data_IF_380131993443
#
_entry.id   IF_380131993443
#
_cell.length_a   1.000
_cell.length_b   1.000
_cell.length_c   1.000
_cell.angle_alpha   90.00
_cell.angle_beta   90.00
_cell.angle_gamma   90.00
#
_symmetry.space_group_name_H-M   'P 1'
#
loop_
_entity.id
_entity.type
_entity.pdbx_description
1 polymer ?
#
# COMPACT_ATOMS: atom_id res chain seq x y z
N UNK A 1 7.77 18.20 -7.15
CA UNK A 1 6.00 17.77 -7.80
C UNK A 1 5.48 17.50 -6.28
N UNK A 2 4.14 17.51 -6.10
CA UNK A 2 3.48 16.70 -4.98
C UNK A 2 2.45 15.63 -6.24
N UNK A 3 2.82 14.38 -5.19
CA UNK A 3 2.57 13.39 -6.08
C UNK A 3 1.64 12.42 -4.88
N UNK A 4 0.19 12.08 -5.41
CA UNK A 4 -0.98 11.67 -4.35
C UNK A 4 -1.46 10.51 -4.72
N UNK A 5 -0.66 10.03 -6.46
CA UNK A 5 -1.12 8.75 -6.28
C UNK A 5 0.33 8.25 -7.05
N UNK A 6 0.32 7.19 -7.43
CA UNK A 6 1.73 6.59 -8.19
C UNK A 6 1.09 5.01 -8.83
N UNK A 7 1.24 4.42 -9.93
CA UNK A 7 0.96 3.68 -10.22
C UNK A 7 2.29 3.08 -10.25
N UNK A 8 2.77 1.59 -9.83
CA UNK A 8 4.46 1.19 -10.09
C UNK A 8 3.86 -0.67 -10.27
N UNK A 9 4.50 -1.21 -11.05
CA UNK A 9 4.70 -2.36 -10.67
C UNK A 9 6.05 -3.15 -9.83
N UNK A 10 5.45 -4.40 -9.32
CA UNK A 10 6.57 -4.83 -8.28
C UNK A 10 6.42 -6.25 -8.50
N UNK A 11 7.52 -6.81 -8.17
CA UNK A 11 8.03 -8.44 -8.15
C UNK A 11 9.08 -8.86 -7.14
N UNK A 12 8.56 -9.75 -6.69
CA UNK A 12 9.29 -10.71 -5.65
C UNK A 12 9.80 -11.45 -6.67
N UNK A 13 11.14 -11.75 -5.41
CA UNK A 13 12.63 -12.34 -5.91
C UNK A 13 12.13 -13.94 -6.55
N UNK A 14 12.59 -14.45 -7.75
CA UNK A 14 12.45 -16.00 -7.71
C UNK A 14 13.11 -16.58 -7.27
N UNK A 15 12.75 -17.58 -6.74
CA UNK A 15 13.36 -18.18 -6.18
C UNK A 15 14.70 -19.17 -6.95
N UNK A 16 16.51 -19.20 -5.96
CA UNK A 16 17.12 -20.03 -7.14
C UNK A 16 16.76 -21.66 -7.55
N UNK A 17 17.44 -21.93 -8.59
CA UNK A 17 17.07 -23.79 -8.84
C UNK A 17 18.15 -24.19 -7.99
N UNK A 18 17.52 -25.29 -7.61
CA UNK A 18 18.71 -26.43 -6.88
C UNK A 18 19.41 -27.04 -7.89
N UNK A 19 20.59 -27.14 -7.83
CA UNK A 19 21.50 -28.61 -9.17
C UNK A 19 21.61 -29.48 -8.53
N UNK A 20 21.94 -30.43 -9.98
CA UNK A 20 22.31 -31.66 -10.00
C UNK A 20 23.92 -31.60 -10.17
N UNK A 21 24.73 -32.36 -9.21
CA UNK A 21 25.92 -32.28 -8.86
C UNK A 21 25.97 -33.91 -7.83
N UNK A 22 27.82 -34.39 -7.96
CA UNK A 22 27.66 -36.04 -8.02
C UNK A 22 29.39 -35.73 -7.30
N UNK A 23 29.43 -36.18 -5.95
CA UNK A 23 30.53 -35.95 -5.19
C UNK A 23 31.45 -36.91 -6.22
N UNK A 24 33.44 -36.23 -6.37
CA UNK A 24 33.93 -36.89 -7.14
C UNK A 24 35.60 -37.18 -5.83
N UNK A 25 35.43 -38.43 -6.12
CA UNK A 25 37.01 -38.70 -5.69
C UNK A 25 37.49 -39.27 -6.47
N UNK A 26 38.74 -38.98 -5.48
CA UNK A 26 39.91 -39.11 -6.41
C UNK A 26 40.19 -40.68 -6.50
N UNK A 27 39.98 -41.43 -7.62
CA UNK A 27 40.00 -42.93 -7.82
C UNK A 27 38.83 -43.58 -8.05
N UNK A 28 37.76 -42.61 -7.91
CA UNK A 28 36.48 -43.66 -8.16
C UNK A 28 35.54 -42.56 -8.89
N UNK A 29 34.78 -43.59 -9.90
CA UNK A 29 34.26 -43.11 -11.13
C UNK A 29 33.06 -41.89 -10.80
N UNK A 30 32.39 -42.10 -9.70
CA UNK A 30 30.88 -41.47 -9.38
C UNK A 30 31.27 -41.59 -7.69
N UNK A 31 30.56 -40.64 -6.69
CA UNK A 31 29.95 -40.44 -5.50
C UNK A 31 28.79 -40.05 -5.42
N UNK A 32 27.93 -40.41 -4.35
CA UNK A 32 26.60 -39.87 -4.40
C UNK A 32 26.47 -38.78 -4.29
N UNK A 33 25.03 -38.50 -4.71
CA UNK A 33 24.68 -37.20 -5.10
C UNK A 33 24.51 -35.97 -4.05
N UNK A 34 25.37 -35.20 -4.15
CA UNK A 34 25.91 -33.73 -3.29
C UNK A 34 25.05 -32.40 -4.04
N UNK A 35 24.24 -32.38 -4.98
CA UNK A 35 23.13 -30.87 -5.26
C UNK A 35 23.02 -30.57 -3.53
N UNK A 36 22.89 -28.94 -3.89
CA UNK A 36 22.13 -28.36 -2.95
C UNK A 36 21.46 -27.40 -3.86
N UNK A 37 20.36 -27.38 -2.38
CA UNK A 37 19.25 -26.81 -2.83
C UNK A 37 19.40 -25.08 -3.38
N UNK A 38 18.70 -24.62 -4.24
CA UNK A 38 18.32 -23.01 -4.56
C UNK A 38 18.14 -22.03 -3.37
N UNK A 39 18.19 -20.96 -3.21
CA UNK A 39 17.78 -20.02 -1.98
C UNK A 39 16.57 -19.24 -2.44
N UNK A 40 15.93 -19.15 -1.29
CA UNK A 40 14.69 -18.31 -1.70
C UNK A 40 14.90 -16.86 -2.18
N UNK A 41 13.80 -16.45 -2.83
CA UNK A 41 13.71 -15.00 -3.51
C UNK A 41 13.36 -14.30 -2.57
N UNK A 42 13.68 -13.01 -2.40
CA UNK A 42 13.55 -11.85 -1.65
C UNK A 42 11.93 -11.48 -1.52
N UNK A 43 11.28 -10.70 -0.60
CA UNK A 43 9.81 -10.47 -0.95
C UNK A 43 9.52 -8.78 -1.19
N UNK A 44 8.56 -8.36 -1.82
CA UNK A 44 8.11 -7.06 -1.36
C UNK A 44 7.59 -6.97 -0.20
N UNK A 45 8.37 -6.10 0.17
CA UNK A 45 7.61 -4.93 1.86
C UNK A 45 7.60 -4.11 1.64
N UNK A 46 6.51 -3.64 2.12
CA UNK A 46 6.27 -1.97 2.11
C UNK A 46 6.71 -1.35 3.85
N UNK A 47 6.65 -0.35 3.50
CA UNK A 47 7.34 0.20 5.37
C UNK A 47 6.96 1.62 5.36
N UNK A 48 5.87 2.03 6.18
CA UNK A 48 5.81 3.80 6.70
C UNK A 48 6.28 4.17 7.32
N UNK A 49 7.13 5.39 6.49
CA UNK A 49 8.04 6.51 7.38
C UNK A 49 7.36 7.63 7.11
N UNK A 50 7.31 8.56 8.37
CA UNK A 50 7.03 9.53 8.77
C UNK A 50 7.73 10.77 8.18
N UNK A 51 8.79 10.35 7.61
CA UNK A 51 9.26 11.71 6.95
C UNK A 51 9.26 11.57 5.38
N UNK A 52 8.21 10.31 5.20
CA UNK A 52 8.28 10.99 4.02
C UNK A 52 7.11 11.96 3.65
N UNK A 53 6.59 12.95 2.86
CA UNK A 53 5.33 13.42 2.51
C UNK A 53 4.42 13.04 1.21
N UNK A 54 4.96 12.73 0.51
CA UNK A 54 4.72 12.53 -0.83
C UNK A 54 5.36 11.56 -1.68
N UNK A 55 4.34 10.52 -2.55
CA UNK A 55 4.46 9.74 -3.72
C UNK A 55 5.72 10.17 -4.91
N UNK A 56 6.43 10.28 -4.55
CA UNK A 56 7.55 11.67 -5.98
C UNK A 56 8.69 10.67 -6.73
N UNK A 57 8.98 9.61 -5.24
CA UNK A 57 9.88 8.86 -6.04
C UNK A 57 9.60 7.67 -6.51
N UNK A 58 8.08 7.38 -6.27
CA UNK A 58 7.48 6.24 -7.39
C UNK A 58 6.39 6.72 -8.09
N UNK A 59 6.38 8.23 -8.64
CA UNK A 59 6.39 8.78 -10.13
C UNK A 59 7.11 8.65 -11.01
N UNK A 60 8.65 8.20 -11.12
CA UNK A 60 9.57 8.76 -11.93
C UNK A 60 10.00 7.03 -11.68
N UNK A 61 10.41 6.45 -10.70
CA UNK A 61 10.52 4.76 -11.16
C UNK A 61 9.55 4.15 -10.93
N UNK A 62 9.00 3.33 -11.67
CA UNK A 62 7.71 2.71 -12.04
C UNK A 62 7.79 1.22 -11.80
N UNK A 63 8.95 0.74 -11.55
CA UNK A 63 9.53 -0.65 -11.75
C UNK A 63 10.19 -1.27 -10.54
N UNK A 64 9.90 -2.25 -9.51
CA UNK A 64 10.69 -2.71 -8.88
C UNK A 64 10.53 -4.02 -8.62
N UNK A 65 11.91 -4.61 -7.98
CA UNK A 65 11.96 -6.03 -8.25
C UNK A 65 12.74 -6.66 -7.21
N UNK A 66 12.89 -7.58 -6.51
CA UNK A 66 13.85 -7.85 -5.14
C UNK A 66 14.69 -9.14 -5.91
N UNK A 67 15.50 -8.83 -4.99
CA UNK A 67 16.66 -9.95 -5.12
C UNK A 67 15.99 -11.32 -5.43
N UNK A 68 16.80 -12.02 -6.39
CA UNK A 68 16.62 -13.31 -6.53
C UNK A 68 17.15 -14.44 -5.92
N UNK A 69 16.49 -15.30 -5.10
CA UNK A 69 17.97 -16.62 -4.92
C UNK A 69 18.94 -17.11 -5.88
N UNK A 70 19.96 -17.17 -5.83
CA UNK A 70 20.91 -18.03 -5.51
C UNK A 70 20.64 -19.20 -5.93
N UNK A 71 21.05 -19.59 -7.21
CA UNK A 71 20.80 -21.34 -7.31
C UNK A 71 22.06 -22.45 -6.76
N UNK A 72 21.68 -23.26 -6.16
CA UNK A 72 22.33 -24.34 -5.60
C UNK A 72 23.96 -24.46 -6.35
N UNK A 73 25.19 -24.99 -4.96
CA UNK A 73 26.38 -25.67 -5.13
C UNK A 73 26.30 -26.97 -5.53
N UNK A 74 27.25 -27.51 -5.56
CA UNK A 74 27.83 -28.71 -5.19
C UNK A 74 28.15 -29.16 -3.94
N UNK A 75 28.42 -29.92 -3.13
CA UNK A 75 28.65 -30.25 -2.07
C UNK A 75 28.00 -29.77 -1.15
N UNK A 76 26.13 -30.20 -1.20
CA UNK A 76 25.34 -29.77 -0.53
C UNK A 76 25.16 -28.53 -0.01
N UNK A 77 25.98 -27.34 -0.32
CA UNK A 77 25.63 -26.03 -0.73
C UNK A 77 24.27 -24.98 -0.73
N UNK A 78 24.05 -24.55 0.04
CA UNK A 78 22.65 -23.68 -0.56
C UNK A 78 22.60 -22.65 -1.00
N UNK A 79 22.15 -22.15 -1.92
CA UNK A 79 21.85 -20.89 -2.79
C UNK A 79 21.83 -19.89 -1.80
N UNK A 80 22.59 -18.51 -1.84
CA UNK A 80 22.56 -17.74 -0.66
C UNK A 80 20.38 -17.01 -0.82
N UNK A 81 20.03 -16.78 -0.31
CA UNK A 81 18.39 -16.43 0.10
C UNK A 81 18.87 -14.62 -0.96
N UNK A 82 17.76 -14.20 -1.65
CA UNK A 82 17.61 -13.00 -2.37
C UNK A 82 17.15 -12.05 -1.12
N UNK A 83 17.66 -10.77 -0.89
CA UNK A 83 17.52 -9.96 -0.07
C UNK A 83 15.44 -9.16 -0.37
N UNK A 84 15.36 -9.17 0.82
CA UNK A 84 14.03 -8.11 0.83
C UNK A 84 14.13 -6.88 0.14
N UNK A 85 13.36 -6.72 -0.88
CA UNK A 85 13.29 -5.13 -1.52
C UNK A 85 12.44 -4.31 -0.35
N UNK A 86 12.90 -3.35 0.27
CA UNK A 86 11.82 -2.37 1.21
C UNK A 86 11.70 -1.26 0.56
N UNK A 87 9.94 -0.85 0.43
CA UNK A 87 9.79 0.66 -0.37
C UNK A 87 8.99 1.02 0.60
N UNK A 88 9.44 2.07 0.96
CA UNK A 88 8.94 3.02 1.92
C UNK A 88 8.20 4.43 1.40
N UNK A 89 7.32 4.26 2.06
CA UNK A 89 5.89 5.27 1.60
C UNK A 89 5.18 6.24 2.69
N UNK A 90 4.81 7.38 2.38
CA UNK A 90 4.03 8.33 3.65
C UNK A 90 3.44 7.46 4.52
N UNK A 91 3.17 8.08 5.69
CA UNK A 91 1.94 7.67 6.71
C UNK A 91 0.96 8.16 5.92
N UNK A 92 -0.65 7.05 5.94
CA UNK A 92 -1.65 7.15 5.46
C UNK A 92 -1.68 6.65 3.72
N UNK A 93 -0.61 5.89 3.26
CA UNK A 93 -0.73 5.58 1.90
C UNK A 93 -1.58 4.14 1.79
N UNK A 94 -2.42 3.86 1.20
CA UNK A 94 -3.52 3.31 0.48
C UNK A 94 -2.80 2.40 -0.22
N UNK A 95 -2.36 1.07 -0.27
CA UNK A 95 -2.05 -0.16 -1.33
C UNK A 95 -3.14 -0.67 -1.79
N UNK A 96 -3.70 -0.35 -2.96
CA UNK A 96 -4.30 -1.18 -3.67
C UNK A 96 -3.75 -2.17 -4.57
N UNK A 97 -4.50 -3.40 -5.14
CA UNK A 97 -4.46 -4.34 -6.26
C UNK A 97 -4.99 -2.77 -7.57
N UNK A 98 -4.23 -3.35 -8.59
CA UNK A 98 -4.71 -2.51 -9.27
C UNK A 98 -5.42 -2.92 -10.34
N UNK A 99 -6.06 -4.02 -10.47
CA UNK A 99 -6.90 -5.31 -11.61
C UNK A 99 -8.14 -5.08 -10.87
N UNK A 100 -8.42 -5.71 -9.56
CA UNK A 100 -8.93 -5.58 -8.48
C UNK A 100 -9.72 -4.45 -7.78
N UNK A 101 -8.77 -3.82 -8.05
CA UNK A 101 -9.02 -2.39 -6.74
C UNK A 101 -9.05 -2.61 -5.24
N UNK A 102 -9.03 -4.12 -5.02
CA UNK A 102 -9.37 -4.11 -3.45
C UNK A 102 -8.11 -3.31 -2.84
N UNK A 103 -8.43 -3.14 -1.44
CA UNK A 103 -7.10 -2.95 -0.89
C UNK A 103 -6.14 -3.58 -0.13
N UNK A 104 -4.93 -3.70 -0.38
CA UNK A 104 -4.12 -4.65 -0.24
C UNK A 104 -3.64 -4.15 1.59
N UNK A 105 -3.02 -2.79 2.12
CA UNK A 105 -2.77 -2.38 2.94
C UNK A 105 -3.22 -1.13 3.06
N UNK A 106 -3.81 -0.66 4.60
CA UNK A 106 -3.09 1.03 5.00
C UNK A 106 -2.18 0.72 5.98
N UNK A 107 -1.28 1.93 5.31
CA UNK A 107 0.05 2.35 5.89
C UNK A 107 0.19 3.40 6.85
N UNK A 108 -0.97 3.34 8.04
CA UNK A 108 -1.25 4.84 8.51
C UNK A 108 -0.27 4.80 10.49
N UNK A 109 -0.02 3.90 11.14
CA UNK A 109 1.10 4.17 11.70
C UNK A 109 2.92 4.38 11.08
N UNK A 110 3.44 4.92 12.00
CA UNK A 110 5.19 4.99 11.70
C UNK A 110 5.46 3.25 12.46
N UNK A 111 6.59 3.08 11.23
CA UNK A 111 7.13 2.12 11.22
C UNK A 111 6.08 0.24 11.18
N UNK A 112 5.05 0.53 10.36
CA UNK A 112 3.90 -0.30 10.42
C UNK A 112 4.92 -0.97 9.01
N UNK A 113 4.74 -2.45 8.57
CA UNK A 113 5.17 -2.86 7.37
C UNK A 113 4.72 -3.82 7.28
N UNK A 114 4.24 -3.86 5.82
CA UNK A 114 3.42 -5.06 5.27
C UNK A 114 4.04 -5.85 3.96
N UNK A 115 4.27 -7.30 4.11
CA UNK A 115 4.61 -7.61 3.05
C UNK A 115 3.33 -7.99 2.23
N UNK A 116 3.87 -7.46 0.61
CA UNK A 116 2.46 -7.60 -0.17
C UNK A 116 3.09 -8.44 -0.85
N UNK A 117 3.87 -8.72 -1.40
CA UNK A 117 4.62 -10.23 -2.16
C UNK A 117 5.22 -11.06 -1.82
N UNK A 118 5.33 -12.11 -1.72
CA UNK A 118 6.14 -13.13 -1.37
C UNK A 118 7.35 -13.91 -2.22
N UNK A 119 8.91 -13.85 -1.72
CA UNK A 119 9.76 -14.59 -2.73
C UNK A 119 9.33 -15.81 -2.96
N UNK A 120 9.61 -16.15 -4.40
CA UNK A 120 9.63 -18.03 -4.58
C UNK A 120 10.16 -18.84 -3.91
N UNK A 121 9.97 -19.92 -3.83
CA UNK A 121 10.71 -20.88 -3.02
C UNK A 121 11.79 -21.48 -3.88
N UNK A 122 13.04 -21.49 -3.29
CA UNK A 122 14.56 -22.16 -3.68
C UNK A 122 13.74 -23.54 -4.17
N UNK A 123 14.38 -24.24 -5.29
CA UNK A 123 14.57 -25.42 -5.82
C UNK A 123 15.39 -26.00 -5.03
N UNK A 124 14.85 -27.88 -4.77
CA UNK A 124 15.36 -28.60 -4.22
C UNK A 124 16.63 -28.88 -5.32
N UNK A 125 18.10 -29.54 -4.56
CA UNK A 125 18.94 -30.10 -5.21
C UNK A 125 18.83 -31.55 -5.42
N UNK A 126 19.82 -32.46 -5.71
CA UNK A 126 19.04 -33.64 -6.01
C UNK A 126 19.74 -34.72 -5.28
N UNK A 127 20.25 -34.13 -4.18
CA UNK A 127 20.69 -34.60 -2.86
C UNK A 127 19.23 -35.14 -2.50
N UNK A 128 18.60 -34.30 -2.41
CA UNK A 128 17.20 -34.25 -1.83
C UNK A 128 16.08 -35.42 -2.24
N UNK A 129 16.52 -36.04 -3.76
CA UNK A 129 15.42 -36.50 -3.83
C UNK A 129 16.37 -38.35 -4.05
N UNK A 130 17.56 -38.40 -3.31
CA UNK A 130 18.44 -40.00 -3.15
C UNK A 130 17.30 -40.48 -2.49
N UNK A 131 17.14 -41.50 -2.35
CA UNK A 131 16.57 -42.60 -1.60
C UNK A 131 16.95 -44.27 -1.71
N UNK A 132 16.76 -45.01 -1.00
CA UNK A 132 16.95 -46.61 -1.16
C UNK A 132 16.55 -47.44 -2.81
N UNK A 133 15.65 -46.55 -3.14
CA UNK A 133 15.20 -46.89 -4.29
C UNK A 133 16.40 -46.28 -5.49
N UNK A 134 16.14 -45.03 -5.06
CA UNK A 134 17.21 -43.61 -6.47
C UNK A 134 18.03 -43.63 -5.80
N UNK A 135 19.07 -44.17 -5.97
CA UNK A 135 20.66 -43.98 -5.48
C UNK A 135 21.47 -42.57 -6.28
N UNK A 136 21.33 -42.40 -7.18
CA UNK A 136 21.70 -41.55 -7.88
C UNK A 136 20.95 -40.38 -8.79
N UNK A 137 20.04 -39.76 -8.33
CA UNK A 137 18.69 -38.72 -9.22
C UNK A 137 19.85 -37.60 -10.08
N UNK A 138 19.23 -37.75 -11.25
CA UNK A 138 19.98 -37.18 -12.21
C UNK A 138 19.20 -35.99 -12.59
N UNK A 139 18.73 -35.19 -11.77
CA UNK A 139 17.83 -34.45 -12.05
C UNK A 139 17.41 -33.36 -10.56
N UNK A 140 17.24 -32.22 -10.44
CA UNK A 140 17.35 -31.20 -9.55
C UNK A 140 15.89 -30.50 -9.95
N UNK A 141 15.10 -29.49 -8.68
CA UNK A 141 13.63 -28.92 -8.85
C UNK A 141 14.41 -27.15 -9.26
N UNK A 142 13.93 -27.08 -9.88
CA UNK A 142 14.03 -25.19 -10.47
C UNK A 142 13.32 -24.35 -9.57
N UNK A 143 13.80 -23.32 -9.16
CA UNK A 143 13.32 -22.09 -8.29
C UNK A 143 11.92 -21.92 -8.62
N UNK A 144 11.06 -21.19 -8.03
CA UNK A 144 9.55 -20.92 -7.92
C UNK A 144 10.41 -19.32 -8.39
N UNK A 145 9.31 -19.65 -9.86
CA UNK A 145 9.11 -18.21 -11.04
C UNK A 145 8.11 -17.10 -9.86
N UNK A 146 7.60 -16.07 -9.56
CA UNK A 146 7.20 -15.03 -9.37
C UNK A 146 6.44 -14.40 -10.10
N UNK A 147 5.18 -13.81 -9.77
CA UNK A 147 4.49 -13.53 -11.15
C UNK A 147 4.81 -11.03 -10.67
N UNK A 148 4.64 -10.50 -11.86
CA UNK A 148 4.82 -9.36 -11.83
C UNK A 148 3.42 -8.66 -11.27
N UNK A 149 2.94 -8.39 -10.68
CA UNK A 149 1.72 -7.69 -9.81
C UNK A 149 2.03 -6.13 -10.32
N UNK A 150 0.44 -5.33 -10.50
CA UNK A 150 0.32 -3.53 -10.47
C UNK A 150 0.15 -3.52 -8.70
N UNK A 151 0.29 -2.54 -8.57
CA UNK A 151 -0.28 -1.89 -7.40
C UNK A 151 -0.64 -0.43 -7.77
N UNK A 152 -1.25 0.23 -7.27
CA UNK A 152 -1.76 1.55 -7.17
C UNK A 152 -1.48 1.83 -5.35
N UNK A 153 -0.29 3.27 -5.34
CA UNK A 153 -0.22 3.59 -4.20
C UNK A 153 -1.00 5.00 -4.03
N UNK A 154 -1.78 5.24 -2.92
CA UNK A 154 -2.63 6.29 -2.86
C UNK A 154 -2.42 7.02 -1.57
N UNK A 155 -1.73 7.92 -0.98
CA UNK A 155 -1.67 8.78 -0.29
C UNK A 155 -2.81 9.32 0.37
N UNK A 156 -4.09 9.10 1.03
CA UNK A 156 -4.89 9.38 1.47
C UNK A 156 -5.21 10.38 2.87
N UNK A 157 -3.79 10.49 3.17
CA UNK A 157 -3.85 11.71 4.52
C UNK A 157 -3.04 12.76 3.87
N UNK A 158 -4.36 13.53 3.98
CA UNK A 158 -4.10 15.11 3.63
C UNK A 158 -2.90 15.73 4.67
N UNK A 159 -4.40 15.88 5.36
CA UNK A 159 -3.30 17.07 6.45
C UNK A 159 -3.41 16.49 7.96
N UNK A 160 -3.04 16.83 8.77
CA UNK A 160 -3.54 16.41 10.29
C UNK A 160 -3.72 17.44 10.59
N UNK A 161 -4.20 18.70 10.02
CA UNK A 161 -4.97 19.45 10.65
C UNK A 161 -6.18 20.27 9.57
N UNK A 162 -7.24 20.43 9.70
CA UNK A 162 -7.77 20.78 8.45
C UNK A 162 -8.00 22.81 8.72
N UNK A 163 -7.79 23.84 8.12
CA UNK A 163 -8.00 24.93 7.86
C UNK A 163 -9.82 24.87 7.77
N UNK A 164 -10.57 25.48 8.52
CA UNK A 164 -11.99 25.61 8.49
C UNK A 164 -12.03 27.08 8.65
N UNK A 165 -13.40 27.99 8.17
CA UNK A 165 -13.69 29.87 8.43
C UNK A 165 -14.27 30.08 6.83
N UNK A 166 -15.30 30.83 7.12
CA UNK A 166 -15.83 31.85 6.38
C UNK A 166 -14.67 32.08 4.99
N UNK A 167 -15.41 32.37 3.54
CA UNK A 167 -14.29 33.49 2.70
C UNK A 167 -13.61 34.60 3.08
N UNK A 168 -12.45 35.41 2.93
CA UNK A 168 -11.63 36.49 3.55
C UNK A 168 -11.78 36.41 5.07
N UNK A 169 -11.55 35.40 5.75
CA UNK A 169 -11.14 35.46 6.93
C UNK A 169 -9.60 35.45 7.16
N UNK A 170 -9.20 34.98 6.26
CA UNK A 170 -7.48 35.08 6.13
C UNK A 170 -7.03 33.85 6.09
N UNK A 171 -7.32 32.53 5.94
CA UNK A 171 -7.30 31.11 5.80
C UNK A 171 -5.72 31.04 5.04
N UNK A 172 -6.12 31.62 3.70
CA UNK A 172 -4.93 31.28 2.99
C UNK A 172 -3.53 32.33 3.20
N UNK A 173 -3.70 33.36 3.77
CA UNK A 173 -2.37 34.35 4.54
C UNK A 173 -2.15 33.47 5.21
N UNK A 174 -3.20 33.00 6.31
CA UNK A 174 -2.62 31.91 8.07
C UNK A 174 -1.65 30.85 7.13
N UNK A 175 -2.16 29.95 6.02
CA UNK A 175 -1.41 29.00 5.76
C UNK A 175 -0.02 29.27 5.18
N UNK A 176 0.06 30.57 4.49
CA UNK A 176 1.36 30.94 3.94
C UNK A 176 2.65 31.52 5.00
N UNK A 177 2.01 31.75 5.92
CA UNK A 177 2.96 32.05 6.80
C UNK A 177 3.06 31.26 7.97
N UNK A 178 2.59 30.19 8.17
CA UNK A 178 2.60 29.02 9.19
C UNK A 178 3.65 28.15 8.60
N UNK A 179 3.31 28.24 7.52
CA UNK A 179 4.44 27.20 6.19
C UNK A 179 5.96 27.70 6.03
N UNK A 180 6.65 26.67 5.99
CA UNK A 180 8.12 27.22 5.87
C UNK A 180 8.38 27.47 4.14
N UNK A 181 7.80 26.86 3.14
CA UNK A 181 7.46 26.99 1.72
C UNK A 181 6.26 27.58 1.42
N UNK A 182 6.78 27.99 0.31
CA UNK A 182 4.67 28.69 -0.90
C UNK A 182 3.86 27.40 -0.45
N UNK A 183 2.65 27.26 -0.31
CA UNK A 183 1.58 26.60 -0.19
C UNK A 183 1.40 25.96 -1.34
N UNK A 184 1.87 24.73 -1.47
CA UNK A 184 1.22 24.21 -2.81
C UNK A 184 -0.26 23.32 -3.12
N UNK A 185 -0.56 24.12 -4.66
CA UNK A 185 -1.89 23.92 -5.16
C UNK A 185 -1.34 22.12 -5.15
N UNK A 186 -2.41 21.75 -4.44
CA UNK A 186 -2.59 20.20 -5.06
C UNK A 186 -3.41 19.90 -5.92
N UNK A 187 -3.23 19.68 -7.46
CA UNK A 187 -4.14 19.47 -8.38
C UNK A 187 -4.63 18.21 -8.35
N UNK A 188 -6.03 17.71 -7.65
CA UNK A 188 -6.36 16.57 -7.66
C UNK A 188 -7.15 16.15 -8.46
N UNK A 189 -7.00 15.34 -9.73
CA UNK A 189 -7.91 14.98 -10.97
C UNK A 189 -9.33 14.88 -10.28
N UNK A 190 -9.94 14.73 -9.19
CA UNK A 190 -10.98 14.39 -8.66
C UNK A 190 -11.65 15.87 -7.83
N UNK A 191 -11.20 17.12 -7.76
CA UNK A 191 -11.56 18.16 -7.34
C UNK A 191 -11.83 19.26 -8.53
N UNK A 192 -12.69 19.41 -8.14
CA UNK A 192 -13.37 20.99 -8.79
C UNK A 192 -12.44 22.27 -8.14
N UNK A 193 -11.91 22.48 -6.70
CA UNK A 193 -11.49 22.86 -6.06
C UNK A 193 -9.93 22.33 -5.99
N UNK A 194 -9.00 22.59 -5.83
CA UNK A 194 -7.58 22.06 -4.94
C UNK A 194 -7.26 23.26 -3.94
N UNK A 195 -6.95 22.62 -2.74
CA UNK A 195 -6.99 22.56 -1.86
C UNK A 195 -5.38 22.48 -1.95
N UNK A 196 -5.29 23.77 -0.67
CA UNK A 196 -3.55 24.79 -0.77
C UNK A 196 -3.30 23.81 0.83
N UNK A 197 -1.88 23.10 0.43
CA UNK A 197 -1.17 22.01 1.30
C UNK A 197 -0.09 22.79 1.55
N UNK A 198 0.00 22.60 2.68
CA UNK A 198 1.12 23.29 3.92
C UNK A 198 2.15 22.53 4.90
N UNK A 199 3.58 22.56 4.57
CA UNK A 199 3.97 22.10 5.47
C UNK A 199 4.31 22.66 6.88
N UNK A 200 4.36 22.79 8.35
CA UNK A 200 4.31 23.24 9.12
C UNK A 200 5.39 22.63 10.07
N UNK A 201 6.95 23.71 10.01
CA UNK A 201 7.72 23.10 11.18
C UNK A 201 7.61 23.66 12.49
N UNK A 202 7.89 22.69 13.99
CA UNK A 202 7.72 23.00 14.71
C UNK A 202 9.60 22.55 15.31
N UNK A 203 10.21 23.53 15.48
CA UNK A 203 11.54 22.10 16.47
C UNK A 203 12.01 21.32 15.32
N UNK A 204 12.08 20.29 16.10
CA UNK A 204 12.48 19.05 15.09
C UNK A 204 11.13 18.33 14.61
N UNK A 205 10.36 18.76 14.60
CA UNK A 205 8.75 17.96 14.28
C UNK A 205 8.53 18.96 12.64
N UNK A 206 7.47 18.22 12.21
CA UNK A 206 6.37 18.75 11.75
C UNK A 206 5.58 18.40 11.52
N UNK A 207 4.09 18.99 10.96
CA UNK A 207 2.78 18.58 10.68
C UNK A 207 2.29 19.38 9.24
N UNK A 208 1.20 18.49 9.02
CA UNK A 208 0.75 19.02 7.29
C UNK A 208 -0.21 19.47 7.66
N UNK A 209 -0.58 20.95 7.12
CA UNK A 209 -2.08 21.68 7.56
C UNK A 209 -2.66 21.76 5.92
N UNK A 210 -3.82 21.56 5.60
CA UNK A 210 -4.56 22.15 4.74
C UNK A 210 -5.66 22.87 4.56
N UNK A 211 -6.03 24.11 3.90
CA UNK A 211 -7.13 25.22 3.36
C UNK A 211 -8.13 24.32 3.09
N UNK A 212 -9.59 24.02 3.83
CA UNK A 212 -10.67 23.40 2.79
C UNK A 212 -11.37 24.35 2.54
N UNK A 213 -11.25 24.11 1.00
CA UNK A 213 -11.83 25.45 0.28
C UNK A 213 -13.35 25.10 0.36
N UNK A 214 -14.76 25.67 0.40
CA UNK A 214 -15.56 25.20 -0.19
C UNK A 214 -16.86 24.31 1.02
N UNK A 215 -16.29 24.09 2.13
CA UNK A 215 -17.78 24.15 2.97
C UNK A 215 -18.50 25.38 2.84
N UNK A 216 -18.92 26.42 2.58
CA UNK A 216 -19.41 27.14 3.21
C UNK A 216 -20.56 27.51 1.70
N UNK A 217 -19.95 27.08 0.60
CA UNK A 217 -20.81 27.76 -0.88
C UNK A 217 -21.59 26.55 -1.32
N UNK A 218 -22.30 26.00 -0.76
CA UNK A 218 -23.76 24.96 -1.41
C UNK A 218 -23.06 23.80 -1.41
N UNK A 219 -22.22 23.20 -0.59
CA UNK A 219 -22.56 22.03 -0.71
C UNK A 219 -23.49 20.80 -0.16
N UNK A 220 -24.24 21.53 0.56
CA UNK A 220 -25.45 20.89 0.91
C UNK A 220 -26.50 21.05 -0.17
N UNK A 221 -26.63 21.69 -1.34
CA UNK A 221 -26.95 21.96 -1.92
C UNK A 221 -27.05 20.70 -3.39
N UNK A 222 -26.11 19.54 -3.30
CA UNK A 222 -25.87 19.28 -4.25
C UNK A 222 -25.29 19.44 -5.39
N UNK A 223 -24.41 20.54 -5.71
CA UNK A 223 -23.46 20.84 -6.75
C UNK A 223 -22.04 20.92 -6.48
N UNK A 224 -21.80 19.60 -6.62
CA UNK A 224 -20.66 19.13 -7.60
C UNK A 224 -19.29 19.23 -6.48
N UNK A 225 -19.00 20.09 -5.67
CA UNK A 225 -18.21 19.64 -4.55
C UNK A 225 -17.82 17.90 -3.97
N UNK A 226 -17.09 17.46 -5.04
CA UNK A 226 -16.89 15.97 -4.40
C UNK A 226 -17.26 15.11 -3.87
N UNK A 227 -17.77 14.57 -2.79
CA UNK A 227 -18.09 13.30 -1.68
C UNK A 227 -16.63 12.75 -1.66
N UNK A 228 -15.74 12.59 -2.69
CA UNK A 228 -14.70 12.55 -2.75
C UNK A 228 -13.50 13.53 -2.47
N UNK A 229 -13.29 14.32 -2.54
CA UNK A 229 -12.36 15.86 -1.60
C UNK A 229 -13.04 15.14 -0.05
N UNK A 230 -13.84 15.49 0.13
CA UNK A 230 -13.89 15.35 1.90
C UNK A 230 -14.00 14.04 2.19
N UNK A 231 -13.69 13.09 1.87
CA UNK A 231 -13.41 11.43 2.35
C UNK A 231 -11.83 12.14 2.47
N UNK A 232 -11.06 12.56 1.88
CA UNK A 232 -10.05 13.24 2.32
C UNK A 232 -9.75 13.73 3.39
N UNK A 233 -10.61 14.44 3.66
CA UNK A 233 -10.48 15.18 5.16
C UNK A 233 -10.90 14.64 6.58
N UNK A 234 -11.70 13.34 5.57
CA UNK A 234 -11.71 12.30 7.13
C UNK A 234 -10.72 11.79 7.48
N UNK A 235 -9.81 11.98 7.32
CA UNK A 235 -8.61 11.91 8.04
C UNK A 235 -7.92 13.33 8.97
N UNK A 236 -8.25 14.16 8.68
CA UNK A 236 -8.02 15.04 9.39
C UNK A 236 -7.85 14.71 10.84
N UNK A 237 -7.05 15.09 11.81
CA UNK A 237 -6.61 14.38 12.73
C UNK A 237 -7.30 16.01 14.07
N UNK A 238 -7.52 17.08 13.51
CA UNK A 238 -8.16 18.54 14.32
C UNK A 238 -7.99 19.26 13.56
N UNK A 239 -9.14 20.28 13.98
CA UNK A 239 -9.15 21.66 13.04
C UNK A 239 -8.57 22.83 13.51
N UNK A 240 -8.67 23.32 12.63
CA UNK A 240 -8.38 24.91 13.25
C UNK A 240 -9.18 25.84 12.27
N UNK A 241 -9.88 26.22 13.39
CA UNK A 241 -10.90 27.12 12.90
C UNK A 241 -10.87 28.86 12.96
N UNK A 242 -10.74 29.32 11.83
CA UNK A 242 -10.18 31.06 11.71
C UNK A 242 -11.45 31.48 11.67
N UNK A 243 -11.50 32.73 12.48
CA UNK A 243 -12.74 33.42 12.67
C UNK A 243 -12.20 35.24 12.06
N UNK A 244 -13.27 35.84 11.84
CA UNK A 244 -12.84 37.14 11.72
C UNK A 244 -12.78 37.95 13.37
N UNK A 245 -12.39 38.43 13.71
CA UNK A 245 -12.32 39.19 14.88
C UNK A 245 -13.02 40.64 14.81
N UNK A 246 -12.48 40.91 13.29
CA UNK A 246 -12.55 42.75 13.19
C UNK A 246 -14.24 42.93 12.73
N UNK A 247 -14.63 41.88 12.36
CA UNK A 247 -16.61 42.08 11.44
C UNK A 247 -16.16 42.83 10.50
N UNK A 248 -14.98 43.01 9.67
CA UNK A 248 -14.89 43.85 8.45
C UNK A 248 -15.79 43.55 7.27
N UNK A 249 -16.99 42.78 7.08
CA UNK A 249 -18.09 42.04 6.25
C UNK A 249 -18.82 41.84 6.97
N UNK A 250 -19.15 42.72 7.82
CA UNK A 250 -20.52 42.97 8.62
C UNK A 250 -21.23 41.73 9.21
N UNK A 251 -20.11 40.60 9.31
CA UNK A 251 -20.40 39.82 10.23
C UNK A 251 -20.56 39.41 11.50
N UNK A 252 -21.13 38.89 12.17
CA UNK A 252 -20.79 38.71 13.96
C UNK A 252 -20.20 37.45 13.91
N UNK A 253 -18.73 37.53 14.68
CA UNK A 253 -17.98 36.36 14.96
C UNK A 253 -18.45 35.41 15.66
N UNK A 254 -19.00 35.24 16.54
CA UNK A 254 -19.60 34.14 16.64
C UNK A 254 -21.19 33.77 15.88
N UNK A 255 -21.68 34.08 15.62
CA UNK A 255 -22.69 33.56 14.27
C UNK A 255 -21.56 33.24 13.45
N UNK A 256 -20.65 33.48 13.06
CA UNK A 256 -19.69 32.68 11.66
C UNK A 256 -19.18 31.13 13.18
N UNK A 257 -19.04 31.32 13.50
CA UNK A 257 -18.51 30.13 14.51
C UNK A 257 -19.57 28.98 14.62
N UNK A 258 -21.03 29.16 14.80
CA UNK A 258 -21.85 28.61 14.78
C UNK A 258 -22.36 27.78 13.99
N UNK A 259 -22.31 29.24 12.59
CA UNK A 259 -22.70 28.55 11.02
C UNK A 259 -21.39 27.35 10.93
N UNK A 260 -20.33 27.53 11.07
CA UNK A 260 -19.44 26.65 10.77
C UNK A 260 -19.77 25.18 11.16
N UNK A 261 -19.73 25.41 12.57
CA UNK A 261 -20.05 23.87 13.23
C UNK A 261 -21.53 23.62 12.97
N UNK A 262 -22.43 24.09 12.47
CA UNK A 262 -23.90 23.41 11.65
C UNK A 262 -23.34 22.95 10.77
N UNK A 263 -22.41 23.24 9.64
CA UNK A 263 -22.08 22.96 8.76
C UNK A 263 -21.42 21.44 8.16
N UNK A 264 -20.03 21.70 9.36
CA UNK A 264 -19.44 20.65 10.07
C UNK A 264 -20.06 19.38 10.19
N UNK A 265 -21.57 19.67 11.28
CA UNK A 265 -22.03 18.40 11.64
C UNK A 265 -23.54 18.10 10.53
N UNK A 266 -24.10 18.83 9.66
CA UNK A 266 -25.01 18.42 8.55
C UNK A 266 -24.06 17.56 7.23
N UNK A 267 -22.75 18.01 7.56
CA UNK A 267 -21.74 17.42 6.82
C UNK A 267 -20.97 16.22 7.38
N UNK A 268 -20.45 16.13 8.00
CA UNK A 268 -19.92 14.49 8.97
C UNK A 268 -20.02 14.75 10.15
N UNK A 269 -20.75 13.74 10.87
CA UNK A 269 -20.78 13.64 12.18
C UNK A 269 -19.03 13.49 12.75
N UNK A 270 -18.29 12.76 12.31
CA UNK A 270 -17.10 12.65 12.60
C UNK A 270 -16.66 13.74 12.58
N UNK A 271 -16.52 14.69 11.56
CA UNK A 271 -15.91 15.46 11.61
C UNK A 271 -15.77 16.58 12.35
N UNK A 272 -17.27 16.99 13.07
CA UNK A 272 -17.91 17.74 13.86
C UNK A 272 -17.17 17.54 15.06
N UNK A 273 -16.85 16.24 15.65
CA UNK A 273 -16.38 15.68 17.00
C UNK A 273 -15.10 16.26 17.02
N UNK A 274 -13.96 16.13 15.57
CA UNK A 274 -12.62 16.62 16.16
C UNK A 274 -12.41 17.54 17.29
N UNK A 275 -11.27 17.38 17.46
CA UNK A 275 -10.76 18.60 18.83
C UNK A 275 -10.73 19.89 17.66
N UNK A 276 -11.06 20.76 18.09
CA UNK A 276 -10.64 21.98 17.84
C UNK A 276 -10.01 23.17 17.96
N UNK A 277 -9.35 24.23 17.48
CA UNK A 277 -8.76 25.12 18.05
C UNK A 277 -8.94 26.47 17.24
N UNK A 278 -9.93 27.70 18.19
CA UNK A 278 -9.93 28.85 17.64
C UNK A 278 -8.58 29.53 17.49
N UNK A 279 -9.17 30.34 16.41
CA UNK A 279 -8.25 31.69 15.81
C UNK A 279 -8.94 32.43 15.73
N UNK A 280 -8.81 33.19 16.70
CA UNK A 280 -9.45 34.63 16.62
C UNK A 280 -8.39 35.72 15.64
N UNK A 281 -8.15 35.82 14.33
CA UNK A 281 -7.32 36.48 13.35
C UNK A 281 -7.91 38.21 13.03
N UNK A 282 -7.30 38.90 12.73
CA UNK A 282 -7.29 40.63 12.31
C UNK A 282 -7.25 41.25 13.55
N UNK A 283 -6.42 40.72 14.94
CA UNK A 283 -6.49 41.49 16.36
C UNK A 283 -6.00 42.97 16.28
N UNK A 284 -5.64 43.23 14.93
CA UNK A 284 -4.43 44.90 14.69
C UNK A 284 -6.11 45.29 14.50
N UNK A 285 -6.98 44.83 13.83
CA UNK A 285 -8.27 46.06 13.82
C UNK A 285 -8.66 46.59 15.23
N UNK A 286 -9.17 47.91 15.14
CA UNK A 286 -10.08 48.90 15.59
C UNK A 286 -10.59 47.75 16.46
N UNK A 287 -11.02 47.88 17.87
CA UNK A 287 -12.11 47.40 18.84
C UNK A 287 -11.76 45.54 18.75
N UNK A 288 -10.81 45.43 18.40
CA UNK A 288 -10.31 43.50 18.29
C UNK A 288 -10.51 43.15 19.78
N UNK A 289 -9.73 43.54 20.71
CA UNK A 289 -9.57 42.99 22.59
C UNK A 289 -11.25 43.52 22.57
N UNK A 290 -12.25 44.05 22.68
CA UNK A 290 -13.38 43.88 23.18
C UNK A 290 -14.13 42.91 22.63
N UNK A 291 -14.27 42.93 21.33
CA UNK A 291 -14.60 41.49 20.26
C UNK A 291 -14.39 40.39 20.43
N UNK A 292 -12.86 40.04 21.31
CA UNK A 292 -12.12 39.08 21.85
C UNK A 292 -12.67 38.46 22.89
N UNK A 293 -13.05 39.62 24.18
CA UNK A 293 -13.61 39.52 25.27
C UNK A 293 -15.14 38.46 25.30
N UNK A 294 -15.94 39.08 24.41
CA UNK A 294 -17.29 38.84 23.80
C UNK A 294 -17.25 37.43 23.33
N UNK A 295 -16.18 37.35 22.42
CA UNK A 295 -16.13 36.12 22.03
C UNK A 295 -15.92 34.82 22.52
N UNK A 296 -14.81 35.30 23.65
CA UNK A 296 -14.08 34.42 24.70
C UNK A 296 -15.47 33.87 26.09
N UNK A 297 -16.29 34.92 25.98
CA UNK A 297 -17.58 34.61 26.78
C UNK A 297 -18.64 33.62 26.40
N UNK A 298 -18.98 34.18 25.19
CA UNK A 298 -19.79 33.10 24.33
C UNK A 298 -19.17 31.48 24.05
N UNK A 299 -18.17 31.71 23.74
CA UNK A 299 -17.40 30.24 23.51
C UNK A 299 -17.15 29.67 24.74
N UNK A 300 -17.26 30.21 25.84
CA UNK A 300 -16.47 29.64 26.97
C UNK A 300 -15.10 28.90 27.28
N UNK A 301 -14.80 27.85 27.63
CA UNK A 301 -14.09 26.86 28.20
C UNK A 301 -13.62 25.89 27.11
N UNK A 302 -14.42 26.01 25.84
CA UNK A 302 -15.10 24.40 25.12
C UNK A 302 -13.83 24.29 24.55
N UNK A 303 -13.48 25.09 23.73
CA UNK A 303 -12.52 25.02 22.77
C UNK A 303 -10.71 26.49 23.14
N UNK A 304 -10.30 26.33 23.06
CA UNK A 304 -8.65 26.81 23.05
C UNK A 304 -8.80 28.46 22.29
N UNK A 305 -8.86 29.63 22.33
CA UNK A 305 -8.93 30.08 21.39
C UNK A 305 -7.45 31.22 21.48
N UNK A 306 -6.99 31.78 20.63
CA UNK A 306 -5.68 31.91 20.02
C UNK A 306 -6.41 33.52 19.46
N UNK A 307 -5.45 34.91 19.92
CA UNK A 307 -5.83 35.76 19.20
C UNK A 307 -4.62 35.87 18.18
N UNK A 308 -4.56 36.15 16.80
CA UNK A 308 -3.40 36.25 15.97
C UNK A 308 -3.57 37.63 15.30
N UNK A 309 -2.75 37.74 14.53
CA UNK A 309 -2.86 38.68 13.19
C UNK A 309 -2.09 38.07 12.22
N UNK A 310 -2.66 37.19 10.75
CA UNK A 310 -1.56 36.89 9.74
C UNK A 310 -0.57 37.64 9.61
N UNK A 311 -1.26 39.01 9.23
CA UNK A 311 -0.72 40.08 8.42
C UNK A 311 0.83 40.54 9.25
N UNK A 312 0.73 40.49 10.51
CA UNK A 312 1.92 41.50 11.25
C UNK A 312 2.75 40.26 11.90
N UNK A 313 1.80 38.74 11.88
CA UNK A 313 3.19 37.61 12.12
C UNK A 313 2.61 37.25 13.90
N UNK A 314 1.59 38.30 14.25
CA UNK A 314 1.03 38.26 15.90
C UNK A 314 0.83 36.74 16.14
N UNK A 315 0.82 35.97 17.12
CA UNK A 315 0.31 34.96 17.89
C UNK A 315 0.68 33.60 16.60
N UNK A 316 1.45 33.44 15.76
CA UNK A 316 1.79 32.28 14.97
C UNK A 316 2.38 31.12 15.65
N UNK A 317 3.56 31.70 16.72
CA UNK A 317 3.88 31.17 17.89
C UNK A 317 3.28 30.02 18.54
N UNK A 318 2.51 30.83 18.85
CA UNK A 318 0.97 30.52 19.91
C UNK A 318 0.48 29.30 19.36
N UNK A 319 0.23 29.31 17.73
CA UNK A 319 -0.72 28.69 17.50
C UNK A 319 -0.12 27.12 17.23
N UNK A 320 1.53 27.47 16.61
CA UNK A 320 2.23 26.28 16.33
C UNK A 320 2.48 25.51 17.54
N UNK A 321 2.55 25.93 18.43
CA UNK A 321 3.17 25.18 19.78
C UNK A 321 1.67 24.74 20.26
N UNK A 322 0.46 25.35 20.25
CA UNK A 322 -0.91 24.80 20.49
C UNK A 322 -1.34 23.77 19.70
N UNK A 323 -1.05 23.81 18.48
CA UNK A 323 -1.29 22.47 17.21
C UNK A 323 -0.81 21.44 17.70
N UNK A 324 0.84 21.70 17.72
CA UNK A 324 1.52 20.64 18.57
C UNK A 324 1.24 20.17 19.21
N UNK A 325 1.13 20.35 20.62
CA UNK A 325 0.65 20.13 21.52
C UNK A 325 -0.66 18.69 22.31
N UNK A 326 -1.44 20.09 20.89
CA UNK A 326 -2.80 18.97 20.91
C UNK A 326 -2.75 17.76 19.67
N UNK A 327 -2.13 17.70 18.77
CA UNK A 327 -1.68 16.42 17.81
C UNK A 327 -0.44 15.57 18.40
N UNK A 328 0.16 16.00 19.48
CA UNK A 328 1.13 14.74 20.41
C UNK A 328 0.17 13.99 21.40
N UNK A 329 -0.91 14.64 21.39
CA UNK A 329 -1.79 14.15 22.70
C UNK A 329 -2.99 13.15 21.93
N UNK A 330 -2.92 13.49 20.41
CA UNK A 330 -4.04 12.74 19.87
C UNK A 330 -4.07 11.27 19.17
N UNK A 331 -4.42 10.11 19.28
CA UNK A 331 -4.47 9.13 18.30
C UNK A 331 -3.95 9.03 17.08
N UNK A 332 -3.24 8.49 16.36
CA UNK A 332 -2.78 8.69 15.05
C UNK A 332 -3.84 8.54 14.36
N UNK A 333 -4.15 8.67 12.79
CA UNK A 333 -5.35 8.91 12.03
C UNK A 333 -5.75 7.39 12.32
N UNK A 334 -7.20 7.21 12.26
CA UNK A 334 -7.95 5.42 12.00
C UNK A 334 -8.09 5.36 11.08
N UNK A 335 -7.51 4.03 10.99
CA UNK A 335 -7.14 3.06 9.82
C UNK A 335 -8.65 2.90 9.10
N UNK A 336 -8.31 3.08 7.52
CA UNK A 336 -9.69 2.89 7.24
C UNK A 336 -10.17 1.07 7.37
N UNK A 337 -11.33 1.10 7.91
CA UNK A 337 -12.15 -0.50 7.39
C UNK A 337 -12.17 -0.99 6.37
N UNK A 338 -12.21 -1.76 6.17
CA UNK A 338 -11.79 -2.86 4.95
C UNK A 338 -11.63 -4.40 5.01
N UNK A 339 -11.79 -4.87 4.12
CA UNK A 339 -11.43 -6.31 3.85
C UNK A 339 -10.27 -6.47 3.40
N UNK A 340 -9.34 -6.95 4.19
CA UNK A 340 -7.53 -7.09 3.84
C UNK A 340 -7.35 -8.02 2.51
N UNK A 341 -6.73 -7.42 1.30
CA UNK A 341 -6.77 -8.61 0.45
C UNK A 341 -5.28 -8.63 0.57
N UNK A 342 -4.91 -9.82 0.80
CA UNK A 342 -3.43 -10.60 0.57
C UNK A 342 -3.31 -11.60 -0.94
N UNK A 343 -2.67 -11.29 -1.41
CA UNK A 343 -2.12 -12.24 -2.50
C UNK A 343 -1.88 -13.57 -2.07
N UNK A 344 -2.75 -14.19 -2.08
CA UNK A 344 -2.75 -15.65 -1.89
C UNK A 344 -1.92 -16.42 -2.81
N UNK A 345 -1.16 -17.33 -2.05
CA UNK A 345 -0.28 -18.08 -3.33
C UNK A 345 -1.60 -19.09 -3.37
N UNK A 346 -1.81 -19.69 -4.48
CA UNK A 346 -2.86 -20.39 -5.02
C UNK A 346 -2.65 -21.68 -4.22
N UNK A 347 -4.06 -22.22 -4.13
CA UNK A 347 -3.61 -24.11 -2.87
C UNK A 347 -2.50 -24.48 -3.84
N UNK A 348 -1.36 -24.85 -3.45
CA UNK A 348 -0.56 -26.07 -3.69
C UNK A 348 -1.63 -26.96 -4.40
N UNK A 349 -0.85 -27.11 -5.60
CA UNK A 349 -1.48 -28.53 -6.08
C UNK A 349 -3.05 -28.69 -6.47
N UNK A 350 -3.52 -27.45 -7.06
CA UNK A 350 -5.28 -27.50 -7.57
C UNK A 350 -4.68 -27.52 -9.81
N UNK A 351 -5.57 -28.06 -9.67
CA UNK A 351 -5.87 -28.18 -11.31
C UNK A 351 -7.18 -28.35 -11.97
N UNK A 352 -7.22 -27.75 -13.34
CA UNK A 352 -8.75 -27.37 -13.93
C UNK A 352 -8.25 -28.72 -15.55
N UNK A 353 -9.39 -29.03 -15.79
CA UNK A 353 -8.91 -29.79 -16.98
C UNK A 353 -9.94 -28.66 -18.00
N UNK A 354 -9.47 -28.56 -19.22
CA UNK A 354 -10.23 -27.65 -20.20
C UNK A 354 -9.84 -28.66 -21.23
N UNK A 355 -11.62 -29.19 -21.93
CA UNK A 355 -11.64 -29.73 -22.99
C UNK A 355 -11.53 -28.84 -24.36
N UNK A 356 -10.98 -29.21 -25.55
CA UNK A 356 -11.14 -28.64 -26.94
C UNK A 356 -11.13 -29.99 -27.64
N UNK A 357 -12.15 -30.19 -28.51
CA UNK A 357 -12.51 -31.31 -29.00
C UNK A 357 -11.62 -32.74 -28.36
N UNK A 358 -11.02 -33.18 -29.28
CA UNK A 358 -10.15 -34.64 -28.45
C UNK A 358 -8.95 -33.76 -27.61
N UNK A 359 -8.88 -33.13 -27.17
CA UNK A 359 -7.76 -32.66 -26.84
C UNK A 359 -8.31 -32.27 -25.13
N UNK A 360 -7.33 -32.40 -24.29
CA UNK A 360 -7.32 -31.93 -22.90
C UNK A 360 -6.23 -31.39 -22.78
N UNK A 361 -6.48 -30.30 -22.03
CA UNK A 361 -5.29 -29.25 -21.37
C UNK A 361 -5.69 -29.48 -19.78
N UNK A 362 -4.68 -29.73 -19.23
CA UNK A 362 -4.49 -29.99 -17.32
C UNK A 362 -3.41 -28.56 -17.38
N UNK A 363 -4.52 -27.70 -16.43
CA UNK A 363 -3.96 -26.33 -16.32
C UNK A 363 -3.86 -26.27 -14.83
N UNK A 364 -2.95 -25.28 -14.42
CA UNK A 364 -3.26 -24.95 -12.72
C UNK A 364 -2.02 -25.26 -11.65
N UNK A 365 -2.15 -25.08 -10.20
CA UNK A 365 -0.74 -25.12 -9.67
C UNK A 365 -0.07 -26.38 -9.54
N UNK A 366 -0.47 -27.29 -9.98
CA UNK A 366 -0.25 -29.04 -9.81
C UNK A 366 0.98 -29.04 -11.10
N UNK A 367 0.26 -28.63 -12.31
CA UNK A 367 0.97 -28.58 -13.37
C UNK A 367 2.65 -27.79 -13.02
N UNK A 368 2.57 -26.71 -12.77
CA UNK A 368 3.56 -25.90 -12.19
C UNK A 368 4.66 -26.22 -11.47
N UNK A 369 3.95 -27.16 -10.46
CA UNK A 369 5.20 -27.83 -9.69
C UNK A 369 5.78 -29.05 -10.26
N UNK A 370 4.73 -29.92 -11.34
CA UNK A 370 5.13 -30.65 -12.18
C UNK A 370 6.46 -30.33 -13.02
N UNK A 371 5.82 -29.35 -13.67
CA UNK A 371 7.16 -28.82 -14.50
C UNK A 371 8.34 -28.44 -13.68
N UNK A 372 8.33 -27.99 -12.35
CA UNK A 372 9.44 -27.95 -11.85
C UNK A 372 10.55 -29.20 -11.25
N UNK A 373 9.70 -30.27 -11.13
CA UNK A 373 10.24 -31.81 -10.27
C UNK A 373 10.12 -32.11 -11.64
N UNK A 374 9.83 -32.69 -12.80
CA UNK A 374 10.02 -33.04 -14.04
C UNK A 374 10.93 -32.83 -15.21
N UNK A 375 11.60 -33.55 -15.08
CA UNK A 375 12.76 -33.61 -16.57
C UNK A 375 12.16 -34.75 -17.42
N UNK A 376 11.84 -34.40 -18.55
CA UNK A 376 11.30 -35.26 -19.34
C UNK A 376 11.97 -36.49 -20.07
N UNK A 377 13.26 -36.20 -20.38
CA UNK A 377 14.55 -36.87 -20.66
C UNK A 377 14.75 -38.11 -19.51
N UNK A 378 14.47 -38.31 -18.21
CA UNK A 378 14.24 -39.06 -17.33
C UNK A 378 13.06 -40.10 -16.68
N UNK A 379 13.59 -41.00 -17.12
CA UNK A 379 12.42 -42.35 -17.05
C UNK A 379 11.74 -42.06 -15.83
N UNK A 380 12.52 -41.97 -14.77
CA UNK A 380 12.31 -42.09 -13.62
C UNK A 380 11.45 -40.50 -13.14
N UNK A 381 11.71 -39.95 -13.29
CA UNK A 381 11.05 -38.56 -12.98
C UNK A 381 9.83 -38.09 -14.12
N UNK A 382 9.40 -38.76 -15.10
CA UNK A 382 8.24 -39.33 -15.66
C UNK A 382 6.86 -40.42 -14.81
N UNK A 383 7.70 -41.34 -14.86
CA UNK A 383 7.00 -42.28 -13.74
C UNK A 383 6.77 -41.50 -12.07
N UNK A 384 6.99 -40.31 -12.10
CA UNK A 384 7.02 -39.53 -10.49
C UNK A 384 5.90 -39.12 -10.97
N UNK A 385 5.80 -38.32 -12.45
CA UNK A 385 4.72 -37.31 -12.65
C UNK A 385 3.42 -38.08 -12.71
N UNK A 386 3.62 -39.14 -13.58
CA UNK A 386 2.19 -40.40 -13.98
C UNK A 386 1.50 -40.72 -12.43
N UNK A 387 2.61 -40.70 -11.49
CA UNK A 387 1.85 -41.44 -9.81
C UNK A 387 1.52 -40.02 -9.20
N UNK A 388 2.24 -38.87 -9.37
CA UNK A 388 1.37 -37.60 -8.38
C UNK A 388 0.29 -37.15 -9.76
N UNK A 389 -0.39 -37.65 -10.90
CA UNK A 389 -1.31 -37.36 -11.64
C UNK A 389 -2.22 -38.38 -11.05
N UNK A 390 -1.62 -39.72 -10.63
CA UNK A 390 -2.88 -41.10 -10.23
C UNK A 390 -3.42 -40.61 -9.03
N UNK A 391 -2.48 -40.23 -8.19
CA UNK A 391 -2.74 -39.79 -6.73
C UNK A 391 -3.47 -38.74 -6.55
N UNK A 392 -4.13 -37.72 -7.32
CA UNK A 392 -4.34 -36.71 -7.17
C UNK A 392 -5.53 -36.51 -7.93
N UNK A 393 -6.02 -37.78 -8.69
CA UNK A 393 -6.88 -38.14 -9.18
C UNK A 393 -7.44 -37.44 -10.54
N UNK A 394 -6.54 -36.89 -11.65
CA UNK A 394 -6.58 -36.37 -12.68
C UNK A 394 -6.67 -37.31 -14.45
N UNK A 395 -5.91 -38.35 -13.63
CA UNK A 395 -6.64 -39.39 -14.50
C UNK A 395 -7.43 -40.10 -14.77
N UNK A 396 -8.69 -40.07 -13.69
CA UNK A 396 -9.90 -40.29 -13.07
C UNK A 396 -10.78 -39.30 -13.67
N UNK A 397 -10.27 -37.86 -13.78
CA UNK A 397 -11.37 -37.06 -13.90
C UNK A 397 -11.65 -37.21 -15.60
N UNK A 398 -10.25 -37.09 -16.25
CA UNK A 398 -9.42 -36.80 -17.70
C UNK A 398 -10.61 -38.31 -18.17
N UNK A 399 -10.74 -39.18 -17.58
CA UNK A 399 -11.40 -40.67 -18.31
C UNK A 399 -13.19 -40.49 -18.16
N UNK A 400 -13.33 -40.00 -16.76
CA UNK A 400 -14.68 -39.14 -16.76
C UNK A 400 -15.23 -38.01 -17.94
N UNK A 401 -14.47 -37.47 -18.12
CA UNK A 401 -14.44 -36.27 -19.26
C UNK A 401 -14.55 -37.14 -20.81
N UNK A 402 -13.99 -38.12 -20.58
CA UNK A 402 -13.99 -38.98 -22.10
C UNK A 402 -12.99 -39.03 -22.90
N UNK A 403 -11.77 -38.50 -22.34
CA UNK A 403 -10.45 -38.98 -22.62
C UNK A 403 -10.21 -40.73 -23.26
N UNK A 404 -9.76 -41.29 -24.23
CA UNK A 404 -9.20 -42.53 -24.83
C UNK A 404 -8.34 -42.20 -25.01
N UNK A 405 -7.37 -43.28 -26.06
CA UNK A 405 -6.57 -43.20 -26.54
C UNK A 405 -6.70 -42.74 -27.99
N UNK A 406 -7.24 -42.04 -28.35
CA UNK A 406 -7.07 -41.17 -29.04
C UNK A 406 -6.91 -39.16 -29.08
N UNK A 407 -6.95 -39.30 -27.70
CA UNK A 407 -6.83 -38.39 -27.12
C UNK A 407 -5.75 -37.77 -26.75
N UNK A 408 -5.12 -36.29 -26.78
CA UNK A 408 -4.24 -35.99 -26.80
C UNK A 408 -4.63 -35.22 -24.97
N UNK A 409 -3.44 -35.23 -24.51
CA UNK A 409 -3.61 -34.73 -23.29
C UNK A 409 -2.24 -33.89 -23.22
N UNK A 410 -2.70 -32.16 -23.15
CA UNK A 410 -1.61 -30.83 -22.73
C UNK A 410 -1.38 -31.11 -21.08
N UNK A 411 -0.03 -31.18 -20.70
CA UNK A 411 0.57 -31.05 -19.49
C UNK A 411 1.40 -30.03 -19.38
N UNK A 412 1.57 -29.02 -19.33
CA UNK A 412 2.30 -27.79 -19.32
C UNK A 412 3.19 -27.09 -20.41
N UNK A 413 2.61 -27.81 -21.35
CA UNK A 413 3.12 -27.80 -22.79
C UNK A 413 3.30 -28.69 -23.42
N UNK A 414 3.59 -29.50 -22.88
CA UNK A 414 4.12 -31.04 -23.51
C UNK A 414 2.93 -31.53 -23.83
N UNK A 415 3.00 -32.45 -25.02
CA UNK A 415 1.97 -33.22 -25.75
C UNK A 415 2.09 -34.68 -25.09
N UNK A 416 1.14 -35.56 -24.28
CA UNK A 416 1.11 -36.80 -24.30
C UNK A 416 -0.41 -37.52 -24.36
N UNK A 417 -0.55 -38.89 -25.08
CA UNK A 417 -0.72 -39.74 -25.12
C UNK A 417 -1.83 -39.95 -24.11
N UNK A 418 -2.72 -40.29 -24.31
CA UNK A 418 -3.81 -41.47 -23.17
C UNK A 418 -3.69 -42.71 -23.31
N UNK A 419 -2.78 -43.46 -22.51
CA UNK A 419 -2.65 -44.96 -22.68
C UNK A 419 -3.70 -45.60 -20.85
N UNK A 420 -4.21 -46.16 -21.30
CA UNK A 420 -5.53 -46.53 -20.49
C UNK A 420 -4.60 -47.71 -19.19
#
# INVERSE_FOLDING_TARGET
MFVDKAIITIKAGDGGSGITSFLHFKGKVSGGPDGGDGGKGGNVVFVADEHLTNLSDYYYKTKYVAENGSPGEPKNCFGKQGKDLILKVPLGTVIKDRQTGNVIADMYTSGQSKVVLVGGDGGKGNARFANARRHAPHFSQTGEKTETKQVILELKTIADVGLVGFPNVGKSTLLSVLTSARPKIANYHFTTLSPNLGVCNYYDNSFTIADIPGLIEGASDGAGLGTQFLRHIERTRMLVHVIDISESEGRDAYSDYLKINEELKKYDKQLSKLKQIIVANKIDMPDAEEKLKALREKIGRKHKIIPMSAIIGEGIDALKKAVFETLSKLPPASPLEFEEFNYTKPERLSYEILKEGETFVVVGTLVEVLKRNVVMDDMNSFAYMQKVLRDRGVINELRKMGANEKSTIIIGGEEFEFID
#
